data_IF_069904898194
#
_entry.id   IF_069904898194
#
_cell.length_a   1.000
_cell.length_b   1.000
_cell.length_c   1.000
_cell.angle_alpha   90.00
_cell.angle_beta   90.00
_cell.angle_gamma   90.00
#
_symmetry.space_group_name_H-M   'P 1'
#
loop_
_entity.id
_entity.type
_entity.pdbx_description
1 polymer ?
#
# COMPACT_ATOMS: atom_id res chain seq x y z
N UNK A 1 23.94 -5.86 -14.17
CA UNK A 1 24.47 -5.01 -13.40
C UNK A 1 24.89 -6.00 -12.64
N UNK A 2 26.27 -5.82 -12.32
CA UNK A 2 26.97 -6.23 -11.27
C UNK A 2 27.07 -6.22 -9.35
N UNK A 3 27.45 -6.95 -9.07
CA UNK A 3 27.37 -6.70 -7.55
C UNK A 3 28.21 -5.88 -6.72
N UNK A 4 29.07 -5.21 -7.23
CA UNK A 4 29.87 -3.84 -7.14
C UNK A 4 29.22 -2.57 -7.86
N UNK A 5 28.22 -2.43 -8.95
CA UNK A 5 27.02 -1.48 -9.24
C UNK A 5 26.50 -1.30 -8.41
N UNK A 6 25.57 -2.51 -7.96
CA UNK A 6 24.75 -2.67 -6.91
C UNK A 6 24.88 -1.64 -5.68
N UNK A 7 26.28 -2.51 -4.67
CA UNK A 7 26.85 -1.78 -3.67
C UNK A 7 27.00 -0.29 -3.76
N UNK A 8 27.64 0.02 -5.17
CA UNK A 8 27.97 1.43 -4.88
C UNK A 8 26.43 2.44 -5.19
N UNK A 9 25.19 1.80 -5.64
CA UNK A 9 24.53 2.54 -6.05
C UNK A 9 23.42 2.31 -3.79
N UNK A 10 23.02 1.41 -3.51
CA UNK A 10 23.31 1.12 -2.15
C UNK A 10 23.85 2.05 -1.38
N UNK A 11 25.25 2.63 -1.39
CA UNK A 11 26.06 3.74 -0.78
C UNK A 11 25.30 5.25 -1.03
N UNK A 12 25.50 5.57 -1.88
CA UNK A 12 24.29 6.60 -2.38
C UNK A 12 23.78 6.64 -1.79
N UNK A 13 22.29 5.79 -1.53
CA UNK A 13 20.75 5.45 -1.42
C UNK A 13 21.01 5.89 0.00
N UNK A 14 21.54 5.64 0.58
CA UNK A 14 22.27 5.17 2.14
C UNK A 14 22.49 6.78 2.49
N UNK A 15 22.92 7.24 2.24
CA UNK A 15 23.50 8.70 2.19
C UNK A 15 22.53 9.69 1.99
N UNK A 16 21.74 9.64 0.90
CA UNK A 16 20.11 10.19 0.52
C UNK A 16 19.11 9.89 1.89
N UNK A 17 19.10 8.70 1.95
CA UNK A 17 18.25 8.36 3.45
C UNK A 17 18.52 9.01 4.83
N UNK A 18 19.99 8.83 4.99
CA UNK A 18 20.52 9.22 6.22
C UNK A 18 19.94 11.06 6.25
N UNK A 19 20.70 11.71 4.89
CA UNK A 19 20.19 13.41 5.28
C UNK A 19 18.67 13.24 5.53
N UNK A 20 17.60 12.46 5.25
CA UNK A 20 16.09 12.48 5.63
C UNK A 20 16.23 12.51 6.90
N UNK A 21 16.35 11.10 7.30
CA UNK A 21 16.56 10.59 8.92
C UNK A 21 17.31 11.76 10.03
N UNK A 22 17.98 12.70 9.68
CA UNK A 22 18.64 14.10 9.85
C UNK A 22 17.61 15.23 10.08
N UNK A 23 17.13 15.19 8.66
CA UNK A 23 16.27 16.71 8.79
C UNK A 23 14.94 16.41 9.50
N UNK A 24 14.37 15.03 9.48
CA UNK A 24 13.32 15.19 9.92
C UNK A 24 11.71 16.17 9.41
N UNK A 25 10.64 15.80 9.58
CA UNK A 25 9.40 16.45 9.21
C UNK A 25 8.97 17.43 10.77
N UNK A 26 8.74 18.70 10.06
CA UNK A 26 8.20 19.52 11.31
C UNK A 26 6.57 19.25 11.63
N UNK A 27 6.32 19.27 12.84
CA UNK A 27 5.44 18.86 13.69
C UNK A 27 4.33 19.97 14.24
N UNK A 28 3.14 20.58 13.81
CA UNK A 28 2.40 21.65 13.99
C UNK A 28 1.60 20.98 15.26
N UNK A 29 2.06 21.06 16.76
CA UNK A 29 1.69 21.45 17.43
C UNK A 29 0.23 20.91 17.80
N UNK A 30 -0.26 22.09 17.25
CA UNK A 30 -1.91 22.70 17.45
C UNK A 30 -2.41 21.61 16.43
N UNK A 31 -2.20 21.30 15.39
CA UNK A 31 -2.88 20.29 14.79
C UNK A 31 -2.87 18.61 15.13
N UNK A 32 -1.57 18.50 15.69
CA UNK A 32 -1.64 17.03 16.83
C UNK A 32 -2.55 17.27 17.82
N UNK A 33 -2.65 18.47 18.54
CA UNK A 33 -3.46 18.03 19.47
C UNK A 33 -5.22 17.95 19.08
N UNK A 34 -5.62 19.04 18.39
CA UNK A 34 -6.57 18.78 17.42
C UNK A 34 -6.89 17.14 16.76
N UNK A 35 -6.17 16.73 16.27
CA UNK A 35 -6.39 14.78 15.80
C UNK A 35 -6.56 14.09 17.51
N UNK A 36 -5.41 14.37 18.28
CA UNK A 36 -5.21 13.65 19.44
C UNK A 36 -7.03 13.78 19.95
N UNK A 37 -7.49 15.60 20.42
CA UNK A 37 -8.35 14.82 20.68
C UNK A 37 -10.06 15.05 19.82
N UNK A 38 -9.84 15.09 18.39
CA UNK A 38 -10.85 14.10 17.62
C UNK A 38 -10.66 12.48 17.71
N UNK A 39 -9.62 11.63 18.17
CA UNK A 39 -9.18 10.49 18.03
C UNK A 39 -10.20 9.69 19.76
N UNK A 40 -9.04 10.60 20.58
CA UNK A 40 -9.93 10.23 22.17
C UNK A 40 -11.34 10.39 21.86
N UNK A 41 -12.16 11.52 21.79
CA UNK A 41 -13.78 11.83 21.81
C UNK A 41 -14.12 10.62 20.83
N UNK A 42 -13.91 10.16 19.67
CA UNK A 42 -14.15 9.09 18.82
C UNK A 42 -14.16 7.13 20.01
N UNK A 43 -12.99 7.44 20.46
CA UNK A 43 -12.54 6.39 21.27
C UNK A 43 -13.57 5.94 21.97
N UNK A 44 -13.63 7.26 23.27
CA UNK A 44 -14.39 7.28 24.25
C UNK A 44 -16.13 7.13 24.08
N UNK A 45 -16.97 7.53 22.51
CA UNK A 45 -17.74 7.60 22.25
C UNK A 45 -18.21 5.79 21.52
N UNK A 46 -17.27 5.55 21.34
CA UNK A 46 -16.77 4.22 20.91
C UNK A 46 -17.44 2.84 21.83
N UNK A 47 -16.49 2.97 23.09
CA UNK A 47 -16.11 2.54 24.24
C UNK A 47 -17.75 2.75 24.95
N UNK A 48 -17.99 3.54 25.18
CA UNK A 48 -19.35 4.12 25.90
C UNK A 48 -20.47 3.26 25.00
N UNK A 49 -20.59 3.02 23.76
CA UNK A 49 -21.49 1.97 23.44
C UNK A 49 -21.64 0.69 23.25
N UNK A 50 -20.22 -0.06 23.48
CA UNK A 50 -19.34 -0.88 24.02
C UNK A 50 -20.35 -1.69 25.18
N UNK A 51 -19.67 -0.98 25.85
CA UNK A 51 -20.62 -0.79 27.35
C UNK A 51 -21.32 -0.84 27.69
N UNK A 52 -22.08 -0.24 26.70
CA UNK A 52 -23.60 -0.04 26.84
C UNK A 52 -24.14 -1.45 26.35
N UNK A 53 -23.89 -1.72 25.32
CA UNK A 53 -24.08 -2.91 25.08
C UNK A 53 -23.97 -4.14 25.66
N UNK A 54 -22.82 -4.51 26.36
CA UNK A 54 -22.15 -5.40 27.23
C UNK A 54 -22.62 -5.20 28.39
N UNK A 55 -23.43 -4.18 28.75
CA UNK A 55 -23.86 -4.02 30.07
C UNK A 55 -22.57 -4.00 31.32
N UNK A 56 -21.13 -4.22 31.14
CA UNK A 56 -20.45 -4.02 32.25
C UNK A 56 -18.77 -3.31 31.24
N UNK A 57 -17.99 -2.45 31.94
CA UNK A 57 -16.77 -2.25 30.93
C UNK A 57 -15.93 -3.36 30.70
N UNK A 58 -14.77 -3.05 29.64
CA UNK A 58 -14.27 -4.79 28.80
C UNK A 58 -12.78 -3.68 28.75
N UNK A 59 -11.95 -4.26 28.84
CA UNK A 59 -10.73 -3.72 28.00
C UNK A 59 -10.60 -4.80 26.63
N UNK A 60 -10.63 -3.63 25.69
CA UNK A 60 -10.60 -4.14 24.01
C UNK A 60 -8.89 -4.76 23.72
N UNK A 61 -7.98 -4.58 24.66
CA UNK A 61 -6.61 -4.91 24.64
C UNK A 61 -5.99 -5.64 25.42
N UNK A 62 -7.08 -6.37 26.11
CA UNK A 62 -6.58 -7.33 26.42
C UNK A 62 -6.76 -8.81 25.88
N UNK A 63 -5.84 -9.53 25.07
CA UNK A 63 -6.40 -10.43 24.67
C UNK A 63 -7.29 -11.77 25.54
N UNK A 64 -7.13 -12.23 26.76
CA UNK A 64 -7.91 -13.02 27.49
C UNK A 64 -9.14 -12.11 27.49
N UNK A 65 -9.86 -11.06 27.79
CA UNK A 65 -11.09 -10.67 28.21
C UNK A 65 -11.79 -10.45 27.06
N UNK A 66 -11.21 -10.43 25.80
CA UNK A 66 -11.44 -10.97 24.39
C UNK A 66 -12.03 -12.05 24.01
N UNK A 67 -11.48 -12.53 24.14
CA UNK A 67 -10.99 -14.66 23.75
C UNK A 67 -12.64 -14.92 24.64
N UNK A 68 -12.64 -14.87 26.33
CA UNK A 68 -13.99 -14.77 26.86
C UNK A 68 -14.84 -14.18 26.68
N UNK A 69 -14.81 -12.93 26.09
CA UNK A 69 -16.59 -12.45 25.48
C UNK A 69 -16.76 -13.26 24.70
N UNK A 70 -15.87 -13.32 23.18
CA UNK A 70 -16.85 -13.85 22.17
C UNK A 70 -16.49 -15.83 22.29
N UNK A 71 -15.87 -16.28 23.04
CA UNK A 71 -15.87 -17.95 22.81
C UNK A 71 -16.37 -18.27 24.14
N UNK A 72 -16.47 -17.48 25.60
CA UNK A 72 -17.54 -17.79 26.66
C UNK A 72 -18.88 -17.44 26.23
N UNK A 73 -18.80 -16.47 26.69
CA UNK A 73 -20.06 -15.50 26.93
C UNK A 73 -20.60 -15.33 26.12
N UNK A 74 -20.51 -15.06 24.79
CA UNK A 74 -21.28 -15.32 23.45
C UNK A 74 -21.27 -16.36 22.41
N UNK A 75 -20.67 -17.74 23.36
CA UNK A 75 -20.24 -18.72 22.79
C UNK A 75 -20.45 -18.79 20.96
N UNK A 76 -19.33 -18.12 20.77
CA UNK A 76 -18.73 -17.88 19.19
C UNK A 76 -17.97 -19.31 18.97
N UNK A 77 -18.03 -20.15 17.60
CA UNK A 77 -16.96 -20.68 16.93
C UNK A 77 -15.82 -20.16 17.32
N UNK A 78 -14.61 -21.17 17.73
CA UNK A 78 -13.35 -20.26 17.81
C UNK A 78 -13.11 -20.21 16.84
N UNK A 79 -12.30 -18.94 16.33
CA UNK A 79 -11.50 -19.09 15.11
C UNK A 79 -10.22 -19.01 15.66
N UNK A 80 -9.21 -19.74 15.30
CA UNK A 80 -7.60 -19.98 15.13
C UNK A 80 -6.75 -18.97 13.90
N UNK A 81 -5.55 -19.12 14.94
CA UNK A 81 -4.42 -17.63 14.39
C UNK A 81 -3.71 -18.85 13.02
N UNK A 82 -3.90 -18.23 11.68
CA UNK A 82 -2.66 -18.88 10.63
C UNK A 82 -1.51 -19.73 10.83
N UNK A 83 -1.78 -21.33 10.91
CA UNK A 83 -0.96 -22.30 10.97
C UNK A 83 0.93 -20.97 10.80
N UNK A 84 1.50 -21.15 11.98
CA UNK A 84 3.02 -20.68 11.64
C UNK A 84 3.94 -21.79 11.84
N UNK A 85 5.16 -21.96 10.90
CA UNK A 85 6.23 -22.92 11.29
C UNK A 85 6.30 -22.78 12.67
N UNK A 86 6.56 -24.33 12.94
CA UNK A 86 6.82 -24.33 14.72
C UNK A 86 5.96 -23.56 16.02
N UNK A 87 4.58 -23.11 14.92
CA UNK A 87 4.08 -22.65 16.48
C UNK A 87 2.46 -23.20 16.30
N UNK A 88 1.54 -23.70 16.96
CA UNK A 88 0.34 -24.54 16.58
C UNK A 88 -0.74 -23.27 16.73
N UNK A 89 -1.65 -23.52 16.00
CA UNK A 89 -2.74 -22.72 15.77
C UNK A 89 -3.45 -22.30 16.98
N UNK A 90 -3.46 -21.18 17.43
CA UNK A 90 -4.27 -21.17 18.55
C UNK A 90 -5.30 -20.30 18.98
N UNK A 91 -6.77 -19.84 19.53
CA UNK A 91 -7.71 -19.23 19.48
C UNK A 91 -7.38 -17.59 19.36
N UNK A 92 -7.72 -16.56 18.30
CA UNK A 92 -7.71 -15.56 18.61
C UNK A 92 -8.77 -14.42 18.33
N UNK A 93 -8.28 -13.29 18.34
CA UNK A 93 -9.93 -12.46 18.18
C UNK A 93 -9.17 -11.00 17.50
N UNK A 94 -7.98 -11.52 16.54
CA UNK A 94 -7.59 -10.44 15.95
C UNK A 94 -8.74 -10.11 14.53
N UNK A 95 -8.25 -8.68 13.86
CA UNK A 95 -8.89 -8.51 13.22
C UNK A 95 -9.77 -9.51 12.07
N UNK A 96 -9.13 -10.13 11.91
CA UNK A 96 -9.48 -11.54 10.50
C UNK A 96 -10.50 -12.51 11.55
N UNK A 97 -10.46 -13.17 12.89
CA UNK A 97 -11.44 -12.98 13.55
C UNK A 97 -12.76 -12.68 13.73
N UNK A 98 -12.21 -10.95 14.21
CA UNK A 98 -13.94 -10.89 13.74
C UNK A 98 -14.35 -10.19 12.99
N UNK A 99 -13.96 -10.09 11.97
CA UNK A 99 -14.24 -10.15 10.39
C UNK A 99 -15.47 -11.44 10.28
N UNK A 100 -14.40 -12.09 10.91
CA UNK A 100 -14.78 -13.80 10.43
C UNK A 100 -16.61 -14.02 11.40
N UNK A 101 -16.22 -13.52 12.01
CA UNK A 101 -17.26 -13.65 13.39
C UNK A 101 -18.26 -13.06 12.90
N UNK A 102 -18.21 -11.58 12.46
CA UNK A 102 -19.54 -10.73 12.00
C UNK A 102 -20.34 -11.42 10.84
N UNK A 103 -19.29 -11.77 9.99
CA UNK A 103 -19.64 -12.76 8.59
C UNK A 103 -20.78 -14.00 9.12
N UNK A 104 -20.87 -14.35 10.13
CA UNK A 104 -21.30 -15.89 10.74
C UNK A 104 -22.17 -15.26 11.44
N UNK A 105 -22.24 -14.51 11.95
CA UNK A 105 -23.83 -14.07 12.96
C UNK A 105 -23.87 -12.50 13.08
N UNK A 106 -24.90 -12.21 12.40
CA UNK A 106 -24.74 -10.91 11.22
C UNK A 106 -25.39 -10.31 13.20
N UNK A 107 -25.88 -10.42 13.67
CA UNK A 107 -26.50 -9.85 15.40
C UNK A 107 -25.25 -9.36 15.82
N UNK A 108 -23.82 -9.70 15.69
CA UNK A 108 -22.56 -9.69 16.48
C UNK A 108 -21.78 -8.76 15.51
N UNK A 109 -22.78 -8.36 13.83
CA UNK A 109 -21.50 -7.44 13.03
C UNK A 109 -21.49 -5.93 13.61
N UNK A 110 -22.49 -5.90 14.28
CA UNK A 110 -21.87 -4.02 15.14
C UNK A 110 -21.59 -3.89 16.30
N UNK A 111 -21.22 -5.15 16.87
CA UNK A 111 -20.19 -5.22 18.04
C UNK A 111 -18.65 -5.24 17.68
N UNK A 112 -18.60 -6.10 16.62
CA UNK A 112 -17.32 -6.04 15.95
C UNK A 112 -16.95 -5.45 15.24
N UNK A 113 -17.36 -4.81 14.54
CA UNK A 113 -17.08 -3.44 13.87
C UNK A 113 -16.81 -2.35 14.58
N UNK A 114 -17.71 -2.22 15.78
CA UNK A 114 -17.12 -1.12 16.42
C UNK A 114 -15.45 -1.41 17.48
N UNK A 115 -15.45 -2.83 17.75
CA UNK A 115 -14.10 -3.17 18.19
C UNK A 115 -13.27 -2.78 17.49
N UNK A 116 -13.39 -3.36 16.40
CA UNK A 116 -12.27 -2.88 15.12
C UNK A 116 -12.09 -1.24 14.92
N UNK A 117 -13.34 -0.63 14.77
CA UNK A 117 -12.76 1.10 14.45
C UNK A 117 -12.12 1.26 16.07
N UNK A 118 -12.73 1.22 17.20
CA UNK A 118 -11.55 1.20 18.52
C UNK A 118 -10.57 1.24 18.11
N UNK A 119 -9.91 -0.22 17.84
CA UNK A 119 -8.63 -0.74 17.59
C UNK A 119 -8.03 0.24 16.81
N UNK A 120 -8.77 0.57 15.62
CA UNK A 120 -7.72 1.19 14.70
C UNK A 120 -7.66 2.52 15.20
N UNK A 121 -8.57 3.50 15.73
CA UNK A 121 -8.58 4.48 16.53
C UNK A 121 -7.23 4.71 17.28
N UNK A 122 -6.94 3.46 18.54
CA UNK A 122 -6.36 3.40 19.35
C UNK A 122 -4.91 3.16 18.94
N UNK A 123 -4.64 2.72 17.61
CA UNK A 123 -3.42 2.33 16.59
C UNK A 123 -2.63 3.59 16.33
N UNK A 124 -3.91 4.37 15.77
CA UNK A 124 -4.02 5.80 15.43
C UNK A 124 -3.11 6.76 16.25
N UNK A 125 -3.47 6.27 17.50
CA UNK A 125 -3.33 7.32 18.82
C UNK A 125 -1.68 7.19 19.16
N UNK A 126 -1.77 5.79 19.45
CA UNK A 126 -0.09 5.42 20.03
C UNK A 126 0.67 5.06 19.20
N UNK A 127 0.25 5.28 17.66
CA UNK A 127 1.62 5.24 16.50
C UNK A 127 2.07 6.58 15.91
N UNK A 128 0.70 7.34 15.99
CA UNK A 128 1.15 9.14 15.55
C UNK A 128 1.05 10.34 16.85
N UNK A 129 0.55 9.89 17.57
CA UNK A 129 -0.08 11.19 18.79
C UNK A 129 0.96 10.98 20.24
N UNK A 130 1.21 9.69 20.10
CA UNK A 130 2.43 9.24 21.34
C UNK A 130 3.89 9.63 20.85
N UNK A 131 4.18 9.43 19.83
CA UNK A 131 5.09 9.33 19.35
C UNK A 131 6.49 10.57 19.42
N UNK A 132 7.39 10.66 20.08
CA UNK A 132 8.56 11.61 20.47
C UNK A 132 9.33 12.31 19.24
N UNK A 133 9.10 13.53 19.63
CA UNK A 133 9.46 14.38 18.55
C UNK A 133 11.06 14.48 19.14
N UNK A 134 12.04 14.87 18.02
CA UNK A 134 13.29 15.83 18.60
C UNK A 134 13.12 17.44 19.16
N UNK A 135 14.09 18.01 19.47
CA UNK A 135 14.00 18.92 20.48
C UNK A 135 13.63 20.08 19.75
N UNK A 136 13.04 20.22 18.09
CA UNK A 136 13.23 21.20 17.28
C UNK A 136 11.92 21.01 16.87
N UNK A 137 11.08 20.06 17.82
CA UNK A 137 9.81 19.71 17.42
C UNK A 137 9.66 18.97 16.34
N UNK A 138 10.29 18.13 15.45
CA UNK A 138 10.14 17.45 14.27
C UNK A 138 10.15 16.03 14.51
N UNK A 139 9.37 15.18 14.05
CA UNK A 139 9.21 13.84 13.72
C UNK A 139 10.47 12.88 12.72
N UNK A 140 11.51 12.30 13.23
CA UNK A 140 12.32 11.57 12.03
C UNK A 140 11.38 10.37 11.96
N UNK A 141 12.34 9.64 11.56
CA UNK A 141 12.21 8.08 11.24
C UNK A 141 13.76 6.90 11.08
N UNK A 142 13.70 6.38 11.48
CA UNK A 142 14.99 5.32 11.08
C UNK A 142 14.69 4.54 10.02
N UNK A 143 15.28 4.90 9.07
CA UNK A 143 15.32 3.89 7.44
C UNK A 143 15.94 2.69 7.58
N UNK A 144 15.72 1.37 7.17
CA UNK A 144 16.75 1.17 6.52
C UNK A 144 16.35 0.05 5.51
N UNK A 145 17.30 0.52 4.47
CA UNK A 145 17.37 0.73 3.19
C UNK A 145 17.22 -0.96 2.63
N UNK A 146 18.09 -1.86 3.39
CA UNK A 146 17.99 -3.35 3.46
C UNK A 146 16.87 -4.05 3.88
N UNK A 147 16.12 -3.42 4.59
CA UNK A 147 15.12 -4.23 6.07
C UNK A 147 13.64 -4.94 5.49
N UNK A 148 13.83 -4.88 3.96
CA UNK A 148 12.98 -5.57 3.50
C UNK A 148 13.56 -6.71 2.25
N UNK A 149 13.33 -7.70 1.78
CA UNK A 149 13.54 -9.03 0.87
C UNK A 149 13.17 -7.68 -0.96
N UNK A 150 12.38 -7.29 -0.55
CA UNK A 150 11.77 -6.55 -1.63
C UNK A 150 12.62 -5.21 -2.29
N UNK A 151 13.45 -4.77 -1.48
CA UNK A 151 14.33 -3.92 -1.64
C UNK A 151 13.33 -2.49 -1.40
N UNK A 152 11.93 -2.77 -1.05
CA UNK A 152 11.30 -1.39 0.22
C UNK A 152 12.55 -1.27 1.48
N UNK A 153 12.00 0.54 2.00
CA UNK A 153 12.36 0.72 3.13
C UNK A 153 11.48 -0.37 4.09
N UNK A 154 12.11 -0.51 5.28
CA UNK A 154 11.68 -0.33 6.50
C UNK A 154 12.17 0.55 7.53
N UNK A 155 11.17 1.09 8.26
CA UNK A 155 11.56 2.54 9.25
C UNK A 155 10.91 2.11 10.51
N UNK A 156 11.45 2.61 11.53
CA UNK A 156 11.28 2.90 13.02
C UNK A 156 11.44 4.51 13.82
N UNK A 157 11.28 3.96 15.20
CA UNK A 157 12.04 5.13 15.98
C UNK A 157 13.37 5.24 15.74
N UNK A 158 14.25 6.24 15.80
CA UNK A 158 15.43 5.99 16.05
C UNK A 158 16.40 5.18 17.55
N UNK A 159 17.26 5.32 17.50
CA UNK A 159 17.98 4.32 18.40
C UNK A 159 17.82 5.39 20.05
N UNK A 160 16.97 6.45 19.84
CA UNK A 160 16.97 7.26 20.90
C UNK A 160 15.44 7.28 21.37
N UNK A 161 14.76 6.62 20.49
CA UNK A 161 13.49 6.47 20.89
C UNK A 161 12.46 7.60 20.38
N UNK A 162 13.31 8.07 19.09
CA UNK A 162 12.57 9.37 18.80
C UNK A 162 12.09 9.06 17.42
N UNK A 163 10.72 9.47 16.92
CA UNK A 163 10.22 9.48 15.59
C UNK A 163 9.29 8.42 15.41
N UNK A 164 9.31 7.95 14.41
CA UNK A 164 8.16 6.94 14.33
C UNK A 164 8.48 5.86 12.76
N UNK A 165 7.83 4.95 12.93
CA UNK A 165 7.62 4.36 11.39
C UNK A 165 6.71 5.25 10.36
N UNK A 166 7.44 6.11 9.49
CA UNK A 166 6.58 6.69 8.75
C UNK A 166 5.54 6.15 7.89
N UNK A 167 6.30 4.96 6.82
CA UNK A 167 5.57 3.96 6.14
C UNK A 167 4.43 3.98 6.77
N UNK A 168 4.03 3.84 7.84
CA UNK A 168 2.43 3.46 8.22
C UNK A 168 1.64 4.18 8.36
N UNK A 169 1.72 5.46 7.72
CA UNK A 169 1.11 6.65 7.65
C UNK A 169 0.07 6.32 6.74
N UNK A 170 -1.48 6.12 6.73
CA UNK A 170 -2.53 6.21 5.82
C UNK A 170 -2.43 6.88 4.68
N UNK A 171 -2.33 6.16 3.69
CA UNK A 171 -3.04 6.49 2.28
C UNK A 171 -4.36 6.42 2.36
N UNK A 172 -5.36 6.97 1.31
CA UNK A 172 -6.27 6.57 0.71
C UNK A 172 -6.73 5.70 0.24
N UNK A 173 -6.10 4.61 -0.35
CA UNK A 173 -6.00 2.90 -0.77
C UNK A 173 -5.36 2.48 0.44
N UNK A 174 -5.04 2.69 1.13
CA UNK A 174 -4.86 1.62 2.71
C UNK A 174 -6.04 0.86 2.93
N UNK A 175 -5.78 -0.77 3.40
CA UNK A 175 -6.31 -1.76 3.67
C UNK A 175 -7.23 -0.90 5.08
N UNK A 176 -7.09 -0.18 6.15
CA UNK A 176 -7.75 0.09 6.87
C UNK A 176 -8.26 1.30 6.75
N UNK A 177 -8.34 1.69 6.25
CA UNK A 177 -9.25 3.03 5.89
C UNK A 177 -10.33 2.58 4.90
N UNK A 178 -9.99 1.99 3.75
CA UNK A 178 -10.84 1.42 2.76
C UNK A 178 -11.95 0.13 3.64
N UNK A 179 -11.85 -0.37 4.78
CA UNK A 179 -12.28 -1.21 5.76
C UNK A 179 -13.05 -0.05 6.46
N UNK A 180 -12.72 0.94 7.64
CA UNK A 180 -13.29 1.82 7.52
C UNK A 180 -14.67 2.55 6.96
N UNK A 181 -14.20 2.92 5.93
CA UNK A 181 -15.25 3.40 5.44
C UNK A 181 -16.37 2.51 4.64
N UNK A 182 -15.86 1.06 4.53
CA UNK A 182 -17.02 -0.26 4.27
C UNK A 182 -17.57 -0.23 5.19
N UNK A 183 -17.04 -0.03 6.73
CA UNK A 183 -18.35 -0.03 8.21
C UNK A 183 -18.89 1.30 8.42
N UNK A 184 -18.92 2.33 7.82
CA UNK A 184 -19.33 3.84 7.39
C UNK A 184 -18.58 4.49 8.55
N UNK A 185 -17.17 4.50 8.89
CA UNK A 185 -16.51 4.98 9.55
C UNK A 185 -14.88 6.10 9.35
N UNK A 186 -15.30 6.82 9.72
CA UNK A 186 -13.81 7.43 9.46
C UNK A 186 -13.08 7.71 10.91
N UNK A 187 -11.44 8.05 10.43
CA UNK A 187 -10.45 8.12 10.92
C UNK A 187 -10.05 9.45 10.50
N UNK A 188 -9.47 10.31 11.61
CA UNK A 188 -8.72 11.45 11.39
C UNK A 188 -7.77 11.32 10.35
N UNK A 189 -7.81 12.68 10.04
CA UNK A 189 -6.21 12.69 8.83
C UNK A 189 -5.14 13.47 9.88
N UNK A 190 -4.42 12.25 9.76
CA UNK A 190 -3.14 12.13 10.88
C UNK A 190 -1.93 13.09 9.90
N UNK A 191 -1.96 13.00 8.42
CA UNK A 191 -1.10 14.13 7.54
C UNK A 191 -1.04 15.28 7.78
N UNK A 192 -2.68 15.58 8.50
CA UNK A 192 -2.55 17.56 8.65
C UNK A 192 -1.82 18.51 9.40
N UNK A 193 -0.91 17.13 10.59
CA UNK A 193 0.22 17.76 11.29
C UNK A 193 1.53 17.79 10.94
N UNK A 194 1.70 17.60 9.59
CA UNK A 194 3.03 17.30 9.20
C UNK A 194 3.09 18.55 8.10
N UNK A 195 3.94 19.51 8.68
CA UNK A 195 4.10 20.78 7.97
C UNK A 195 5.31 20.95 7.15
N UNK A 196 5.43 22.18 6.09
CA UNK A 196 6.78 22.67 5.67
C UNK A 196 7.17 23.28 6.88
N UNK A 197 8.16 23.77 6.66
CA UNK A 197 9.22 24.92 7.09
C UNK A 197 8.73 25.64 6.95
N UNK A 198 8.91 27.27 7.43
CA UNK A 198 8.46 28.76 7.23
C UNK A 198 8.93 28.48 5.87
N UNK A 199 8.34 29.77 4.55
CA UNK A 199 8.42 29.35 3.28
C UNK A 199 9.07 28.87 2.36
N UNK A 200 8.51 27.36 3.14
CA UNK A 200 8.68 26.16 2.26
C UNK A 200 7.18 25.21 1.66
N UNK A 201 6.84 24.55 0.57
CA UNK A 201 6.05 24.20 0.05
C UNK A 201 6.45 22.72 -0.01
N UNK A 202 5.61 22.05 0.78
CA UNK A 202 5.54 20.40 1.00
C UNK A 202 5.31 19.62 -0.35
N UNK A 203 5.65 18.99 -0.77
CA UNK A 203 5.41 18.15 -2.01
C UNK A 203 4.93 16.20 -1.71
N UNK A 204 4.68 16.11 -2.00
CA UNK A 204 4.10 14.05 -2.40
C UNK A 204 3.93 13.66 -3.82
N UNK A 205 4.94 13.06 -4.21
CA UNK A 205 5.47 12.00 -5.67
C UNK A 205 4.97 10.73 -5.65
N UNK A 206 4.21 10.26 -6.61
CA UNK A 206 3.51 9.01 -6.37
C UNK A 206 3.85 8.39 -7.38
N UNK A 207 3.87 7.33 -7.56
CA UNK A 207 3.96 6.67 -8.92
C UNK A 207 2.86 5.64 -9.25
N UNK A 208 2.31 6.40 -10.57
CA UNK A 208 0.24 5.74 -11.24
C UNK A 208 0.67 4.22 -11.05
N UNK A 209 0.08 3.32 -10.43
CA UNK A 209 -0.17 2.26 -10.65
C UNK A 209 0.93 0.86 -10.89
N UNK A 210 2.30 1.56 -10.13
CA UNK A 210 3.41 1.25 -10.78
C UNK A 210 3.39 -0.48 -10.58
N UNK A 211 2.74 -1.58 -9.74
CA UNK A 211 3.26 -2.92 -9.75
C UNK A 211 2.77 -3.27 -10.76
N UNK A 212 1.33 -2.83 -11.11
CA UNK A 212 0.68 -3.20 -12.41
C UNK A 212 0.88 -3.02 -14.05
N UNK A 213 1.88 -1.61 -13.93
CA UNK A 213 2.74 -1.07 -15.13
C UNK A 213 4.31 -2.43 -15.37
N UNK A 214 4.43 -2.18 -14.16
CA UNK A 214 5.27 -3.77 -14.17
C UNK A 214 5.31 -5.34 -14.90
N UNK A 215 4.19 -5.52 -14.08
CA UNK A 215 2.93 -7.25 -14.44
C UNK A 215 3.00 -7.21 -15.66
N UNK A 216 2.60 -5.35 -16.76
CA UNK A 216 2.15 -5.51 -18.10
C UNK A 216 3.63 -5.50 -19.24
N UNK A 217 4.48 -4.98 -18.43
CA UNK A 217 5.85 -5.55 -19.41
C UNK A 217 6.37 -6.61 -18.86
N UNK A 218 6.37 -7.01 -18.06
CA UNK A 218 6.47 -8.77 -17.55
C UNK A 218 6.13 -9.33 -17.97
N UNK A 219 4.69 -9.66 -18.71
CA UNK A 219 4.00 -10.18 -19.14
C UNK A 219 3.38 -10.58 -21.04
N UNK A 220 4.50 -9.07 -21.19
CA UNK A 220 4.52 -8.31 -22.32
C UNK A 220 3.54 -8.76 -23.40
N UNK A 221 2.19 -7.71 -22.58
CA UNK A 221 0.58 -7.89 -22.75
C UNK A 221 0.57 -6.67 -24.01
N UNK A 222 0.34 -7.01 -25.06
CA UNK A 222 0.57 -5.49 -26.40
C UNK A 222 -0.72 -4.91 -25.87
N UNK A 223 -2.24 -5.61 -25.28
CA UNK A 223 -3.25 -4.47 -25.47
C UNK A 223 -3.49 -3.52 -24.31
N UNK A 224 -3.03 -4.63 -23.00
CA UNK A 224 -2.80 -3.72 -21.56
C UNK A 224 -1.30 -2.64 -22.13
N UNK A 225 -0.34 -3.19 -22.46
CA UNK A 225 0.78 -1.86 -22.43
C UNK A 225 0.02 -0.71 -23.29
N UNK A 226 -0.90 -1.23 -24.74
CA UNK A 226 -1.18 0.15 -25.41
C UNK A 226 -2.60 0.59 -24.49
N UNK A 227 -2.98 0.08 -23.64
CA UNK A 227 -4.40 0.83 -23.30
C UNK A 227 -3.39 1.82 -22.26
N UNK A 228 -2.16 1.00 -21.56
CA UNK A 228 -1.52 2.58 -20.69
C UNK A 228 -1.05 3.62 -21.55
N UNK A 229 0.01 3.47 -22.24
CA UNK A 229 0.33 4.15 -23.48
C UNK A 229 -0.85 5.15 -23.79
N UNK A 230 -1.71 5.14 -24.19
CA UNK A 230 -3.18 5.96 -24.07
C UNK A 230 -4.29 6.60 -23.10
N UNK A 231 -3.57 6.22 -21.83
CA UNK A 231 -3.80 7.18 -20.68
C UNK A 231 -5.24 6.77 -20.38
N UNK A 232 -6.07 5.70 -20.52
CA UNK A 232 -7.25 4.56 -20.44
C UNK A 232 -7.18 4.01 -19.05
N UNK A 233 -8.05 4.63 -18.27
CA UNK A 233 -8.56 4.28 -17.09
C UNK A 233 -8.54 2.81 -17.08
N UNK A 234 -7.25 2.15 -16.82
CA UNK A 234 -7.01 0.70 -16.67
C UNK A 234 -7.66 -0.20 -15.94
N UNK A 235 -8.40 0.45 -14.62
CA UNK A 235 -9.27 -0.56 -14.15
C UNK A 235 -11.09 -0.40 -14.83
N UNK A 236 -11.37 0.46 -14.95
CA UNK A 236 -12.52 0.27 -15.79
C UNK A 236 -12.32 -0.54 -17.06
N UNK A 237 -11.09 -0.19 -17.64
CA UNK A 237 -11.11 -1.51 -19.21
C UNK A 237 -10.81 -2.67 -18.15
N UNK A 238 -10.35 -3.11 -17.39
CA UNK A 238 -9.92 -4.44 -17.07
C UNK A 238 -11.63 -4.90 -16.14
N UNK A 239 -12.40 -3.98 -15.54
CA UNK A 239 -14.08 -4.62 -15.16
C UNK A 239 -14.47 -5.00 -16.97
N UNK A 240 -14.03 -4.12 -17.92
CA UNK A 240 -14.93 -4.69 -19.09
C UNK A 240 -14.63 -6.20 -19.57
N UNK A 241 -13.52 -6.37 -19.05
CA UNK A 241 -12.97 -7.83 -19.55
C UNK A 241 -13.32 -8.77 -18.97
N UNK A 242 -13.11 -8.24 -17.46
CA UNK A 242 -13.69 -9.55 -16.16
C UNK A 242 -15.14 -9.68 -16.41
N UNK A 243 -16.10 -8.87 -16.21
CA UNK A 243 -17.47 -9.02 -16.27
C UNK A 243 -18.19 -8.64 -17.60
N UNK A 244 -17.18 -8.81 -18.53
CA UNK A 244 -17.10 -9.12 -19.75
C UNK A 244 -18.69 -8.15 -20.51
N UNK A 245 -18.14 -6.33 -20.26
CA UNK A 245 -19.21 -5.61 -20.54
C UNK A 245 -19.12 -5.46 -21.66
N UNK A 246 -19.90 -5.31 -22.17
CA UNK A 246 -19.95 -4.98 -23.89
C UNK A 246 -20.23 -3.58 -24.26
N UNK A 247 -20.07 -2.97 -25.25
CA UNK A 247 -20.37 -1.80 -26.33
C UNK A 247 -19.40 -0.27 -25.39
N UNK A 248 -18.64 -0.73 -24.94
CA UNK A 248 -17.88 1.01 -23.95
C UNK A 248 -16.77 0.56 -25.45
N UNK A 249 -16.20 1.49 -26.24
CA UNK A 249 -14.80 1.64 -26.46
C UNK A 249 -13.83 1.90 -25.87
N UNK A 250 -12.77 1.09 -26.03
CA UNK A 250 -11.48 1.51 -24.78
C UNK A 250 -10.81 2.86 -24.95
N UNK A 251 -11.03 3.26 -25.77
CA UNK A 251 -10.75 4.70 -26.30
C UNK A 251 -11.47 5.82 -25.28
N UNK A 252 -13.00 5.27 -24.72
CA UNK A 252 -13.70 6.12 -24.24
C UNK A 252 -13.67 6.41 -22.52
N UNK A 253 -13.02 5.06 -21.74
CA UNK A 253 -12.25 5.11 -20.95
C UNK A 253 -11.07 5.72 -20.62
N UNK A 254 -10.57 6.96 -21.10
CA UNK A 254 -9.81 7.81 -20.93
C UNK A 254 -10.29 9.50 -19.95
N UNK A 255 -10.18 9.47 -18.94
CA UNK A 255 -10.77 10.37 -17.91
C UNK A 255 -10.88 11.96 -18.86
N UNK A 256 -10.29 12.03 -19.46
CA UNK A 256 -10.66 13.43 -20.78
C UNK A 256 -11.63 12.88 -22.02
N UNK A 257 -12.17 12.44 -21.99
CA UNK A 257 -13.26 12.31 -22.98
C UNK A 257 -14.48 12.11 -22.45
N UNK A 258 -15.21 12.91 -23.70
CA UNK A 258 -16.67 13.67 -23.12
C UNK A 258 -17.57 12.48 -22.21
N UNK A 259 -17.35 11.10 -23.00
CA UNK A 259 -18.50 10.01 -22.28
C UNK A 259 -18.34 9.42 -21.23
N UNK A 260 -16.52 9.81 -20.62
CA UNK A 260 -16.23 8.64 -19.68
C UNK A 260 -17.03 8.76 -18.38
N UNK A 261 -17.61 9.60 -17.89
CA UNK A 261 -18.60 9.68 -16.82
C UNK A 261 -19.69 8.52 -16.80
N UNK A 262 -20.01 8.49 -18.16
CA UNK A 262 -21.70 7.74 -18.18
C UNK A 262 -20.73 6.37 -18.27
N UNK A 263 -19.89 6.06 -18.87
CA UNK A 263 -19.12 4.64 -18.72
C UNK A 263 -18.94 4.04 -17.47
N UNK A 264 -17.72 5.05 -17.10
CA UNK A 264 -17.55 5.13 -15.03
C UNK A 264 -19.03 5.20 -14.42
N UNK A 265 -19.95 5.34 -14.77
CA UNK A 265 -21.01 5.44 -14.07
C UNK A 265 -21.48 3.96 -14.34
N UNK A 266 -21.95 3.43 -15.58
CA UNK A 266 -22.25 2.31 -15.88
C UNK A 266 -21.48 0.74 -15.07
N UNK A 267 -20.10 1.27 -15.28
CA UNK A 267 -19.29 0.16 -14.79
C UNK A 267 -19.73 0.10 -13.05
N UNK A 268 -19.52 1.57 -12.54
CA UNK A 268 -19.95 1.04 -11.03
C UNK A 268 -19.10 1.18 -10.43
N UNK A 269 -19.26 0.09 -8.83
CA UNK A 269 -18.77 -0.63 -8.26
C UNK A 269 -17.75 -1.64 -8.86
N UNK A 270 -17.77 -2.27 -9.71
CA UNK A 270 -17.11 -3.31 -10.58
C UNK A 270 -15.94 -2.86 -11.11
N UNK A 271 -15.51 -1.72 -11.02
CA UNK A 271 -13.73 -0.99 -11.25
C UNK A 271 -13.10 -1.77 -9.79
N UNK A 272 -13.68 -1.53 -8.59
CA UNK A 272 -13.10 -1.51 -8.03
C UNK A 272 -12.94 -3.02 -7.02
N UNK A 273 -13.93 -3.61 -7.23
CA UNK A 273 -13.36 -5.06 -7.57
C UNK A 273 -12.92 -5.53 -8.74
N UNK A 274 -12.75 -5.15 -9.92
CA UNK A 274 -11.43 -5.61 -11.20
C UNK A 274 -9.62 -5.45 -10.58
N UNK A 275 -10.17 -4.17 -9.74
CA UNK A 275 -8.65 -3.68 -9.09
C UNK A 275 -7.81 -5.04 -8.13
N UNK A 276 -9.12 -5.34 -7.21
CA UNK A 276 -8.81 -6.25 -6.54
C UNK A 276 -8.59 -7.86 -7.35
N UNK A 277 -9.36 -8.29 -7.62
CA UNK A 277 -9.27 -9.45 -8.49
C UNK A 277 -7.71 -9.21 -9.25
N UNK A 278 -7.74 -8.36 -10.32
CA UNK A 278 -6.21 -8.23 -11.13
C UNK A 278 -5.07 -8.39 -10.58
N UNK A 279 -5.10 -7.89 -9.03
CA UNK A 279 -4.14 -8.13 -8.11
C UNK A 279 -4.00 -9.34 -7.64
N UNK A 280 -5.01 -10.20 -7.47
CA UNK A 280 -5.00 -11.26 -6.88
C UNK A 280 -4.48 -12.03 -8.03
N UNK A 281 -4.86 -11.91 -9.27
CA UNK A 281 -4.29 -12.81 -10.30
C UNK A 281 -3.02 -12.78 -10.95
N UNK A 282 -2.54 -11.46 -10.80
CA UNK A 282 -1.29 -10.70 -10.90
C UNK A 282 -0.14 -11.65 -10.21
N UNK A 283 -0.74 -12.24 -8.91
CA UNK A 283 0.37 -12.17 -7.72
C UNK A 283 0.02 -14.64 -7.49
N UNK A 284 -0.28 -14.89 -8.88
CA UNK A 284 -0.66 -16.18 -8.93
C UNK A 284 -2.47 -16.66 -7.95
N UNK A 285 -3.08 -15.39 -7.65
CA UNK A 285 -4.17 -15.91 -6.83
C UNK A 285 -4.73 -16.98 -7.41
N UNK A 286 -5.75 -17.66 -6.83
CA UNK A 286 -6.38 -18.83 -7.00
C UNK A 286 -8.10 -18.33 -7.02
N UNK A 287 -8.93 -19.22 -7.52
CA UNK A 287 -10.22 -19.28 -7.49
C UNK A 287 -10.96 -18.83 -5.94
N UNK A 288 -10.24 -19.63 -5.00
CA UNK A 288 -10.18 -19.72 -3.64
C UNK A 288 -9.93 -18.11 -2.67
N UNK A 289 -9.07 -17.87 -3.64
CA UNK A 289 -8.41 -15.68 -3.16
C UNK A 289 -9.67 -15.06 -3.67
N UNK A 290 -9.99 -15.31 -5.21
CA UNK A 290 -10.59 -14.08 -5.28
C UNK A 290 -11.93 -14.27 -4.81
N UNK A 291 -12.48 -15.54 -4.69
CA UNK A 291 -13.86 -16.22 -4.01
C UNK A 291 -13.87 -15.09 -2.82
N UNK A 292 -12.77 -15.09 -1.86
CA UNK A 292 -12.54 -14.41 -0.10
C UNK A 292 -12.84 -13.14 -0.38
N UNK A 293 -12.24 -12.93 -1.43
CA UNK A 293 -12.18 -11.23 -1.83
C UNK A 293 -13.12 -10.40 -2.10
N UNK A 294 -14.08 -11.70 -2.93
CA UNK A 294 -15.33 -10.62 -3.83
C UNK A 294 -16.37 -10.98 -2.82
N UNK A 295 -16.55 -12.20 -1.71
CA UNK A 295 -18.06 -13.05 -1.15
C UNK A 295 -18.80 -13.44 -2.00
N UNK A 296 -18.06 -13.97 -3.01
CA UNK A 296 -18.64 -15.08 -4.27
C UNK A 296 -18.36 -16.36 -4.17
N UNK A 297 -19.27 -17.31 -5.14
CA UNK A 297 -18.73 -18.67 -5.17
C UNK A 297 -17.24 -19.20 -5.81
N UNK A 298 -16.69 -20.15 -5.44
CA UNK A 298 -15.82 -20.38 -6.14
C UNK A 298 -15.84 -20.69 -7.88
N UNK A 299 -16.95 -21.32 -8.33
CA UNK A 299 -17.82 -21.40 -9.93
C UNK A 299 -17.39 -19.36 -10.59
N UNK A 300 -18.09 -18.64 -9.64
CA UNK A 300 -17.76 -17.44 -10.33
C UNK A 300 -16.90 -16.80 -10.22
N UNK A 301 -15.75 -17.25 -9.26
CA UNK A 301 -14.36 -16.82 -9.02
C UNK A 301 -13.29 -17.52 -9.78
N UNK A 302 -13.53 -18.92 -10.30
CA UNK A 302 -12.82 -19.12 -11.64
C UNK A 302 -13.75 -18.73 -13.05
N UNK A 303 -14.78 -18.51 -13.12
CA UNK A 303 -14.92 -17.74 -14.59
C UNK A 303 -14.51 -16.60 -14.69
N UNK A 304 -14.26 -15.75 -13.62
CA UNK A 304 -13.28 -14.29 -13.77
C UNK A 304 -11.82 -14.69 -13.81
N UNK A 305 -11.13 -15.54 -13.22
CA UNK A 305 -9.92 -16.37 -13.96
C UNK A 305 -10.07 -16.06 -15.39
N UNK A 306 -11.01 -17.29 -16.04
CA UNK A 306 -11.11 -17.56 -17.69
C UNK A 306 -10.91 -16.42 -17.83
N UNK A 307 -11.77 -15.46 -17.69
CA UNK A 307 -12.21 -14.23 -18.65
C UNK A 307 -10.64 -13.94 -18.71
N UNK A 308 -10.32 -13.30 -17.49
CA UNK A 308 -9.54 -12.38 -17.71
C UNK A 308 -7.55 -13.30 -18.31
N UNK A 309 -7.29 -14.37 -17.95
CA UNK A 309 -6.68 -15.02 -18.58
C UNK A 309 -6.70 -15.36 -20.23
N UNK A 310 -8.24 -15.57 -20.27
CA UNK A 310 -8.17 -15.55 -22.20
C UNK A 310 -7.63 -14.17 -22.69
N UNK A 311 -8.61 -12.98 -22.28
CA UNK A 311 -8.32 -11.72 -22.57
C UNK A 311 -6.83 -11.47 -22.67
N UNK A 312 -5.96 -12.17 -21.43
CA UNK A 312 -4.70 -11.45 -21.27
C UNK A 312 -3.69 -12.82 -20.85
N UNK A 313 -3.55 -13.38 -22.39
CA UNK A 313 -2.59 -14.66 -22.03
C UNK A 313 -1.28 -14.37 -21.67
N UNK A 314 -0.66 -13.10 -22.02
CA UNK A 314 0.83 -12.62 -21.61
C UNK A 314 0.94 -13.37 -19.74
N UNK A 315 -0.27 -12.89 -19.25
CA UNK A 315 0.29 -12.86 -17.42
C UNK A 315 0.16 -14.40 -17.42
N UNK A 316 -0.61 -15.28 -17.85
CA UNK A 316 -0.23 -16.91 -17.48
C UNK A 316 0.85 -17.38 -18.05
N UNK A 317 1.38 -16.77 -19.01
CA UNK A 317 3.02 -17.32 -19.93
C UNK A 317 3.78 -16.35 -19.53
N UNK A 318 3.74 -15.26 -18.53
CA UNK A 318 4.63 -14.88 -17.49
C UNK A 318 5.08 -15.82 -16.28
N UNK A 319 4.08 -16.11 -15.48
CA UNK A 319 3.75 -17.24 -14.84
C UNK A 319 4.70 -18.38 -15.19
N UNK A 320 4.36 -18.85 -16.01
CA UNK A 320 5.20 -20.07 -16.31
C UNK A 320 6.52 -19.83 -16.60
N UNK A 321 6.92 -18.80 -16.97
CA UNK A 321 8.09 -18.02 -17.16
C UNK A 321 8.75 -18.46 -15.95
N UNK A 322 7.93 -17.67 -14.75
CA UNK A 322 8.64 -17.24 -13.34
C UNK A 322 9.08 -18.65 -12.85
N UNK A 323 7.75 -19.29 -13.61
CA UNK A 323 7.99 -21.13 -12.38
C UNK A 323 8.97 -21.71 -13.29
N UNK A 324 9.28 -21.64 -14.48
CA UNK A 324 10.97 -22.29 -14.88
C UNK A 324 11.91 -21.74 -14.32
N UNK A 325 11.91 -20.29 -14.32
CA UNK A 325 13.17 -19.88 -13.69
C UNK A 325 13.57 -20.24 -12.36
N UNK A 326 12.68 -20.62 -11.48
CA UNK A 326 12.74 -21.04 -9.97
C UNK A 326 13.24 -22.42 -10.08
N UNK A 327 12.69 -23.25 -11.00
CA UNK A 327 13.42 -24.60 -11.13
C UNK A 327 14.86 -24.60 -11.77
N UNK A 328 15.65 -23.54 -12.49
CA UNK A 328 16.67 -23.64 -13.04
C UNK A 328 17.97 -23.21 -11.54
N UNK A 329 18.89 -24.60 -11.47
CA UNK A 329 19.93 -24.34 -10.57
C UNK A 329 19.58 -25.36 -9.59
N UNK A 330 20.49 -25.08 -8.49
CA UNK A 330 20.38 -25.78 -7.47
C UNK A 330 19.58 -25.36 -6.42
N UNK A 331 19.65 -23.32 -6.51
CA UNK A 331 18.75 -22.74 -5.39
C UNK A 331 17.99 -21.87 -6.30
N UNK A 332 16.41 -22.16 -5.97
CA UNK A 332 15.33 -20.90 -6.75
C UNK A 332 15.86 -19.86 -6.84
N UNK A 333 15.63 -19.64 -7.89
CA UNK A 333 16.25 -17.60 -7.91
C UNK A 333 15.15 -17.03 -8.87
N UNK A 334 14.67 -15.61 -9.15
CA UNK A 334 14.39 -14.58 -9.48
C UNK A 334 15.10 -13.36 -9.81
N UNK A 335 14.73 -12.90 -10.42
CA UNK A 335 15.50 -11.57 -11.14
C UNK A 335 14.50 -10.41 -11.50
N UNK A 336 14.73 -9.37 -10.52
CA UNK A 336 13.66 -7.89 -11.64
C UNK A 336 14.40 -7.54 -12.35
N UNK A 337 13.64 -6.50 -13.46
CA UNK A 337 14.09 -5.83 -14.19
C UNK A 337 15.56 -4.81 -14.48
N UNK A 338 15.94 -4.58 -13.12
CA UNK A 338 17.06 -3.90 -12.91
C UNK A 338 18.19 -4.86 -12.79
N UNK A 339 18.25 -6.27 -12.46
CA UNK A 339 18.97 -7.69 -12.46
C UNK A 339 19.25 -7.63 -10.63
N UNK A 340 18.39 -6.98 -9.94
CA UNK A 340 18.57 -7.42 -8.57
C UNK A 340 18.08 -8.97 -8.47
N UNK A 341 18.31 -9.97 -7.73
CA UNK A 341 17.99 -11.16 -7.51
C UNK A 341 17.07 -11.26 -5.99
N UNK A 342 16.56 -12.69 -5.73
CA UNK A 342 16.45 -13.15 -4.59
C UNK A 342 16.14 -14.66 -4.96
N UNK A 343 16.62 -15.40 -3.73
CA UNK A 343 16.84 -16.76 -3.19
C UNK A 343 16.09 -17.00 -2.36
N UNK A 344 15.43 -18.47 -3.08
CA UNK A 344 14.67 -18.94 -2.13
C UNK A 344 15.23 -20.59 -1.65
N UNK A 345 15.63 -20.44 -0.37
CA UNK A 345 16.46 -21.55 0.33
C UNK A 345 15.24 -22.41 0.67
N UNK A 346 13.79 -21.89 0.94
CA UNK A 346 12.68 -22.92 1.99
C UNK A 346 12.48 -23.48 0.34
N UNK A 347 11.98 -24.30 1.17
CA UNK A 347 10.56 -25.22 -0.52
C UNK A 347 9.20 -25.07 0.67
N UNK A 348 9.04 -24.76 -0.05
CA UNK A 348 7.20 -24.31 0.27
C UNK A 348 6.01 -24.08 -1.13
N UNK A 349 4.72 -24.38 -1.18
CA UNK A 349 3.74 -24.11 -1.93
C UNK A 349 3.25 -23.11 -2.66
N UNK A 350 3.74 -22.19 -1.76
CA UNK A 350 3.95 -20.85 -2.50
C UNK A 350 4.87 -20.05 -3.00
N UNK A 351 5.97 -20.45 -3.17
CA UNK A 351 7.29 -20.12 -3.87
C UNK A 351 6.84 -18.87 -5.08
N UNK A 352 5.85 -19.90 -5.71
CA UNK A 352 5.73 -18.91 -7.20
C UNK A 352 4.67 -18.07 -6.79
N UNK A 353 4.25 -17.76 -6.61
CA UNK A 353 3.39 -16.63 -6.09
C UNK A 353 4.13 -15.30 -5.08
N UNK A 354 4.77 -16.28 -4.33
CA UNK A 354 5.63 -15.13 -3.38
C UNK A 354 6.95 -14.33 -4.73
N UNK A 355 7.48 -15.31 -5.77
CA UNK A 355 8.49 -15.23 -7.04
C UNK A 355 7.37 -14.04 -7.62
N UNK A 356 6.57 -14.04 -8.18
CA UNK A 356 5.56 -13.27 -9.00
C UNK A 356 5.55 -12.30 -8.06
N UNK A 357 4.68 -11.77 -6.97
CA UNK A 357 5.05 -10.62 -6.54
C UNK A 357 6.04 -9.66 -6.22
N UNK A 358 6.78 -10.71 -5.39
CA UNK A 358 8.71 -10.27 -5.93
C UNK A 358 8.88 -9.18 -6.81
N UNK A 359 8.67 -9.54 -8.30
CA UNK A 359 9.86 -8.99 -9.10
C UNK A 359 9.03 -7.65 -9.59
N UNK A 360 7.18 -6.92 -9.34
CA UNK A 360 7.26 -6.13 -9.65
C UNK A 360 7.14 -4.89 -8.16
N UNK A 361 7.19 -5.86 -7.47
CA UNK A 361 7.67 -5.08 -5.79
C UNK A 361 8.69 -4.61 -6.18
N UNK A 362 10.23 -5.29 -6.00
CA UNK A 362 11.06 -4.86 -6.09
C UNK A 362 11.67 -4.12 -7.36
N UNK A 363 10.79 -4.26 -8.20
CA UNK A 363 11.67 -3.20 -9.85
C UNK A 363 10.88 -2.00 -9.33
N UNK A 364 9.56 -1.42 -8.57
CA UNK A 364 9.47 -0.60 -8.25
C UNK A 364 10.12 0.02 -6.84
N UNK A 365 10.19 -0.23 -6.18
CA UNK A 365 11.27 -0.21 -5.46
C UNK A 365 12.50 0.71 -5.80
N UNK A 366 12.94 -0.22 -7.23
CA UNK A 366 14.16 0.37 -7.21
C UNK A 366 14.16 1.42 -8.40
N UNK A 367 13.26 1.70 -9.09
CA UNK A 367 12.45 2.69 -9.26
C UNK A 367 12.16 3.77 -8.41
N UNK A 368 11.86 4.08 -7.66
CA UNK A 368 11.75 5.09 -6.46
C UNK A 368 13.06 5.21 -5.64
N UNK A 369 13.82 4.58 -5.47
CA UNK A 369 15.09 4.67 -4.94
C UNK A 369 15.88 5.13 -5.80
N UNK A 370 15.97 5.50 -7.25
CA UNK A 370 16.47 6.22 -7.67
C UNK A 370 16.25 7.42 -8.05
N UNK A 371 15.18 7.47 -7.79
CA UNK A 371 14.09 8.76 -8.13
C UNK A 371 15.06 9.71 -7.26
N UNK A 372 14.63 8.56 -5.69
CA UNK A 372 15.39 9.54 -4.63
C UNK A 372 17.07 10.05 -4.79
N UNK A 373 17.76 8.92 -4.63
CA UNK A 373 18.98 9.35 -5.13
C UNK A 373 19.26 10.85 -6.38
N UNK A 374 18.99 10.70 -7.39
CA UNK A 374 18.96 11.52 -8.34
C UNK A 374 18.43 13.17 -7.98
N UNK A 375 17.02 13.10 -7.12
CA UNK A 375 16.49 13.87 -6.45
C UNK A 375 17.52 14.48 -5.47
N UNK A 376 18.09 14.15 -4.66
CA UNK A 376 19.34 14.41 -3.32
C UNK A 376 20.55 14.90 -3.91
N UNK A 377 20.71 14.68 -5.45
CA UNK A 377 22.59 14.50 -5.85
C UNK A 377 22.14 15.77 -6.76
N UNK A 378 21.33 15.96 -7.71
CA UNK A 378 21.08 16.95 -9.00
C UNK A 378 20.16 17.83 -8.46
N UNK A 379 19.61 17.95 -7.40
CA UNK A 379 18.71 19.20 -6.71
C UNK A 379 18.60 19.18 -5.32
N UNK A 380 19.98 19.56 -4.90
CA UNK A 380 20.59 19.64 -3.79
C UNK A 380 19.32 21.14 -2.52
N UNK A 381 18.79 21.59 -3.02
CA UNK A 381 17.77 22.82 -2.72
C UNK A 381 15.95 21.83 -2.24
N UNK A 382 15.84 20.39 -2.68
CA UNK A 382 14.95 20.19 -2.90
C UNK A 382 15.52 19.10 -1.36
N UNK A 383 14.68 19.05 -0.07
CA UNK A 383 14.62 18.00 1.07
C UNK A 383 13.82 17.08 1.02
N UNK A 384 14.43 15.87 0.05
CA UNK A 384 13.60 14.90 0.45
C UNK A 384 13.49 14.50 1.49
N UNK A 385 12.55 14.06 2.76
CA UNK A 385 12.17 14.19 4.13
C UNK A 385 11.76 12.19 4.22
N UNK A 386 11.20 11.81 3.66
CA UNK A 386 10.20 10.69 3.72
C UNK A 386 10.19 9.88 2.16
N UNK A 387 10.08 8.28 2.04
CA UNK A 387 9.77 7.27 1.14
C UNK A 387 8.25 6.48 2.36
N UNK A 388 7.43 6.77 0.96
CA UNK A 388 5.99 5.56 1.82
C UNK A 388 5.92 4.74 0.88
N UNK A 389 6.25 3.51 0.56
CA UNK A 389 5.81 2.40 -0.30
C UNK A 389 6.41 2.71 -1.90
N UNK A 390 5.74 3.70 -2.65
CA UNK A 390 5.80 4.07 -3.96
C UNK A 390 5.95 5.70 -3.95
N UNK A 391 5.89 6.04 -3.22
CA UNK A 391 6.33 7.25 -3.22
C UNK A 391 7.20 8.61 -2.51
N UNK A 392 7.82 9.44 -2.45
CA UNK A 392 8.58 10.57 -1.99
C UNK A 392 7.76 11.35 -1.31
N UNK A 393 7.86 11.82 -0.31
CA UNK A 393 7.37 13.00 0.12
C UNK A 393 9.07 14.29 0.86
N UNK A 394 8.51 15.25 0.47
CA UNK A 394 9.45 16.21 0.76
C UNK A 394 8.98 17.49 0.99
N UNK A 395 10.31 18.78 0.45
CA UNK A 395 10.26 19.79 0.73
C UNK A 395 10.87 21.30 -0.02
N UNK A 396 10.39 22.06 -0.77
CA UNK A 396 11.33 22.78 -1.00
C UNK A 396 10.66 24.29 -0.71
N UNK A 397 11.57 25.15 -1.08
CA UNK A 397 11.52 27.09 -1.06
C UNK A 397 9.85 27.35 -2.20
N UNK A 398 9.69 27.62 -1.35
CA UNK A 398 8.06 28.33 -1.74
C UNK A 398 8.22 28.98 -3.38
N UNK A 399 9.27 29.93 -3.40
CA UNK A 399 9.44 31.06 -4.64
C UNK A 399 9.90 30.21 -5.77
N UNK A 400 10.45 28.84 -5.58
CA UNK A 400 11.22 28.13 -6.64
C UNK A 400 10.30 27.19 -6.79
N UNK A 401 8.78 26.91 -6.68
CA UNK A 401 8.15 26.50 -7.19
C UNK A 401 7.45 25.90 -9.03
N UNK A 402 7.55 26.54 -9.12
CA UNK A 402 7.30 26.12 -10.93
C UNK A 402 8.28 25.98 -11.72
N UNK A 403 9.95 26.05 -11.03
CA UNK A 403 11.56 25.33 -11.55
C UNK A 403 11.59 24.09 -10.70
N UNK A 404 11.19 23.98 -9.87
CA UNK A 404 11.55 22.88 -8.98
C UNK A 404 10.50 21.74 -9.05
N UNK A 405 8.96 21.89 -9.88
CA UNK A 405 8.14 20.95 -10.15
C UNK A 405 8.27 20.13 -11.19
N UNK A 406 8.92 20.65 -12.47
CA UNK A 406 9.20 20.17 -13.33
C UNK A 406 11.04 19.78 -13.39
N UNK A 407 11.69 20.06 -12.52
CA UNK A 407 12.86 19.32 -12.48
C UNK A 407 12.55 18.23 -11.49
N UNK A 408 11.89 18.31 -10.61
CA UNK A 408 11.54 16.88 -9.62
C UNK A 408 10.51 15.46 -10.52
N UNK A 409 9.45 15.99 -11.25
CA UNK A 409 8.90 15.33 -12.70
C UNK A 409 10.36 14.90 -13.37
N UNK A 410 10.77 15.54 -14.32
CA UNK A 410 11.99 14.81 -14.94
C UNK A 410 13.08 14.09 -14.45
N UNK A 411 13.12 14.39 -12.91
CA UNK A 411 14.41 13.09 -12.46
C UNK A 411 13.71 12.31 -12.02
N UNK A 412 12.38 11.98 -11.06
CA UNK A 412 11.83 10.98 -10.74
C UNK A 412 11.63 10.18 -12.04
N UNK A 413 11.71 10.38 -13.36
CA UNK A 413 11.22 9.47 -14.54
C UNK A 413 12.10 8.38 -14.86
N UNK A 414 12.06 7.25 -13.97
CA UNK A 414 13.15 6.26 -14.26
C UNK A 414 12.88 5.36 -15.12
N UNK A 415 13.71 5.47 -16.26
CA UNK A 415 13.62 4.18 -17.09
C UNK A 415 14.11 2.77 -16.19
N UNK A 416 13.02 2.27 -16.61
CA UNK A 416 13.11 0.76 -16.20
C UNK A 416 13.80 -0.05 -17.57
N UNK A 417 14.85 -0.84 -17.44
CA UNK A 417 15.24 -1.41 -18.56
C UNK A 417 14.60 -2.84 -18.80
N UNK A 418 13.43 -2.60 -19.59
CA UNK A 418 13.15 -3.79 -20.62
C UNK A 418 13.24 -3.76 -21.99
N UNK A 419 13.55 -4.24 -22.94
CA UNK A 419 13.46 -4.32 -23.99
C UNK A 419 12.96 -3.41 -24.84
N UNK A 420 11.29 -3.31 -24.59
CA UNK A 420 10.56 -2.08 -24.88
C UNK A 420 10.63 -1.11 -23.22
N UNK A 421 11.42 0.00 -23.32
CA UNK A 421 11.31 0.17 -22.18
C UNK A 421 10.39 0.71 -21.86
N UNK A 422 10.36 1.30 -20.14
CA UNK A 422 9.04 1.11 -19.10
C UNK A 422 9.12 2.55 -18.16
N UNK A 423 8.99 3.81 -18.51
CA UNK A 423 8.74 4.96 -17.69
C UNK A 423 7.44 4.87 -17.02
N UNK A 424 7.41 4.41 -16.27
CA UNK A 424 6.17 4.92 -15.14
C UNK A 424 5.95 6.41 -14.73
N UNK A 425 4.85 6.48 -14.92
CA UNK A 425 3.94 7.79 -14.79
C UNK A 425 4.16 8.00 -13.42
N UNK A 426 4.03 9.62 -12.88
CA UNK A 426 4.35 9.91 -11.11
C UNK A 426 3.10 11.10 -11.56
N UNK A 427 2.62 11.37 -10.24
CA UNK A 427 1.81 12.32 -10.05
C UNK A 427 2.48 12.99 -9.23
N UNK A 428 2.47 14.90 -9.41
CA UNK A 428 3.18 15.59 -8.08
C UNK A 428 1.92 16.23 -7.12
N UNK A 429 2.26 16.06 -6.17
CA UNK A 429 1.29 17.25 -5.33
C UNK A 429 1.58 18.23 -4.48
N UNK A 430 1.38 19.38 -4.22
CA UNK A 430 1.84 20.17 -3.13
C UNK A 430 1.21 20.76 -2.16
N UNK A 431 1.57 21.33 -1.38
CA UNK A 431 0.99 22.45 -0.55
C UNK A 431 1.99 23.11 0.53
N UNK A 432 1.97 24.25 1.21
CA UNK A 432 2.50 25.28 1.79
C UNK A 432 1.92 25.31 3.16
N UNK A 433 0.80 24.34 2.94
CA UNK A 433 -0.08 24.31 4.70
C UNK A 433 0.62 22.84 4.94
N UNK A 434 0.13 21.71 4.71
CA UNK A 434 0.68 20.78 5.46
C UNK A 434 0.96 19.74 4.27
N UNK A 435 1.26 18.43 4.77
CA UNK A 435 1.07 17.01 3.60
C UNK A 435 -0.36 16.78 3.43
N UNK A 436 -1.20 17.00 4.43
CA UNK A 436 -2.32 16.42 4.52
C UNK A 436 -3.51 17.17 3.67
N UNK A 437 -2.74 18.40 3.04
CA UNK A 437 -3.76 18.61 1.90
C UNK A 437 -2.54 19.09 0.77
N UNK A 438 -1.75 18.09 0.45
CA UNK A 438 -1.27 17.86 -0.69
C UNK A 438 -2.43 17.32 -2.00
N UNK A 439 -2.69 18.49 -2.25
CA UNK A 439 -3.87 18.18 -3.75
C UNK A 439 -3.16 18.30 -5.21
#
# INVERSE_FOLDING_TARGET
MGLGEQNAFQQRLFWAALRAMQLGIKIDPLARADITRELEAAMGTTMAWIETVLGHAINLRSPKQMLTLFYTDLAQKVVLTRAKPKQPPKPTTDDEALDTIAKREPLLKPLCHKILHWRSLATFRDNFMEARLDEEGRMGSSFNICGTETYRFSSSENAFGVGMNLQYIPHPGSRSLIKALERGETLPNVKRMFVPDEGYTFFEEDLDRAEFYVVVWEADDKELKLALRKGIDIHCFTACDLYQIKGIPPEELTETHPNYKEHRARIGGKRDYAKRIVHALDNTGTAKTVSATLGTTLQEAQRFIDNWFGAHPGIPRWHARVKTQLGVGKIPCVSNAFGYKRFYFDRHDTILGNAAAWIPQSTVACVINRAWVNLCEQLPEVQVLLQVHDSLGGQFKTADTTRLLSRIHELSLITVPYPDPLVIPISIKTSPVSWGQCA
#
